data_IF_077422096081
#
_entry.id   IF_077422096081
#
_cell.length_a   1.000
_cell.length_b   1.000
_cell.length_c   1.000
_cell.angle_alpha   90.00
_cell.angle_beta   90.00
_cell.angle_gamma   90.00
#
_symmetry.space_group_name_H-M   'P 1'
#
loop_
_entity.id
_entity.type
_entity.pdbx_description
1 polymer ?
#
# COMPACT_ATOMS: atom_id res chain seq x y z
N UNK A 1 28.16 -16.77 -62.49
CA UNK A 1 29.32 -17.21 -61.44
C UNK A 1 29.40 -16.12 -60.28
N UNK A 2 28.43 -16.51 -58.96
CA UNK A 2 29.14 -15.23 -57.79
C UNK A 2 28.86 -14.04 -57.43
N UNK A 3 27.05 -14.33 -57.54
CA UNK A 3 26.69 -12.97 -56.85
C UNK A 3 26.36 -13.28 -55.43
N UNK A 4 27.27 -13.50 -54.14
CA UNK A 4 27.10 -13.01 -52.89
C UNK A 4 28.40 -12.24 -52.37
N UNK A 5 28.13 -11.51 -51.26
CA UNK A 5 29.42 -11.17 -50.48
C UNK A 5 29.55 -9.54 -50.39
N UNK A 6 28.84 -8.46 -50.10
CA UNK A 6 28.83 -7.46 -48.92
C UNK A 6 27.39 -7.20 -48.06
N UNK A 7 27.33 -8.23 -47.44
CA UNK A 7 26.33 -7.96 -46.46
C UNK A 7 27.73 -7.47 -45.19
N UNK A 8 27.59 -6.10 -45.15
CA UNK A 8 28.72 -5.46 -44.18
C UNK A 8 28.53 -5.92 -42.43
N UNK A 9 29.73 -6.63 -42.56
CA UNK A 9 29.69 -7.54 -40.88
C UNK A 9 28.94 -6.75 -39.84
N UNK A 10 29.84 -5.38 -40.19
CA UNK A 10 28.87 -4.61 -38.72
C UNK A 10 27.50 -4.41 -38.93
N UNK A 11 26.88 -4.52 -39.91
CA UNK A 11 25.34 -4.49 -39.99
C UNK A 11 24.59 -5.41 -39.13
N UNK A 12 24.88 -6.60 -39.71
CA UNK A 12 24.82 -8.06 -39.30
C UNK A 12 24.94 -8.11 -37.79
N UNK A 13 25.97 -7.97 -37.33
CA UNK A 13 26.59 -7.87 -35.55
C UNK A 13 25.72 -6.77 -35.36
N UNK A 14 25.34 -5.42 -35.77
CA UNK A 14 24.94 -4.28 -35.19
C UNK A 14 23.27 -4.72 -34.69
N UNK A 15 22.64 -5.82 -36.05
CA UNK A 15 21.20 -6.56 -35.56
C UNK A 15 21.22 -7.41 -34.70
N UNK A 16 22.12 -8.17 -34.84
CA UNK A 16 22.47 -9.44 -33.56
C UNK A 16 22.80 -8.53 -32.46
N UNK A 17 23.30 -7.53 -32.15
CA UNK A 17 23.28 -6.85 -31.15
C UNK A 17 21.88 -6.48 -30.90
N UNK A 18 20.82 -6.12 -31.46
CA UNK A 18 19.71 -5.20 -31.28
C UNK A 18 18.69 -6.30 -30.75
N UNK A 19 19.14 -7.63 -31.01
CA UNK A 19 17.95 -8.87 -31.11
C UNK A 19 18.22 -8.72 -30.06
N UNK A 20 19.82 -9.19 -29.27
CA UNK A 20 19.64 -9.87 -28.35
C UNK A 20 19.47 -8.81 -27.06
N UNK A 21 19.79 -7.53 -27.03
CA UNK A 21 19.10 -6.42 -26.66
C UNK A 21 17.90 -6.65 -26.30
N UNK A 22 16.79 -6.55 -27.17
CA UNK A 22 15.89 -6.89 -27.06
C UNK A 22 15.25 -7.83 -26.30
N UNK A 23 15.81 -9.11 -26.48
CA UNK A 23 15.56 -10.80 -26.03
C UNK A 23 15.64 -10.75 -24.25
N UNK A 24 16.50 -9.79 -23.68
CA UNK A 24 17.20 -9.09 -22.71
C UNK A 24 15.76 -8.67 -22.00
N UNK A 25 15.36 -7.39 -22.73
CA UNK A 25 14.53 -6.63 -22.26
C UNK A 25 13.19 -7.40 -21.87
N UNK A 26 13.51 -8.30 -23.10
CA UNK A 26 11.80 -9.16 -22.71
C UNK A 26 11.76 -10.53 -21.59
N UNK A 27 13.05 -10.53 -21.26
CA UNK A 27 13.34 -11.44 -20.21
C UNK A 27 13.63 -10.91 -18.98
N UNK A 28 13.83 -9.67 -18.38
CA UNK A 28 13.24 -8.59 -17.29
C UNK A 28 12.18 -9.06 -16.74
N UNK A 29 12.11 -9.96 -15.39
CA UNK A 29 10.92 -10.16 -14.93
C UNK A 29 10.00 -8.82 -14.31
N UNK A 30 9.02 -8.12 -14.95
CA UNK A 30 8.23 -7.53 -14.49
C UNK A 30 8.21 -7.96 -12.78
N UNK A 31 8.92 -7.62 -11.81
CA UNK A 31 8.54 -7.17 -10.72
C UNK A 31 7.79 -6.27 -10.10
N UNK A 32 6.42 -6.63 -10.18
CA UNK A 32 5.15 -6.18 -9.54
C UNK A 32 4.70 -5.51 -8.48
N UNK A 33 5.75 -6.04 -7.34
CA UNK A 33 5.60 -5.81 -6.09
C UNK A 33 7.91 -5.74 -5.19
N UNK A 34 7.57 -6.26 -3.97
CA UNK A 34 8.77 -6.09 -3.06
C UNK A 34 10.28 -7.32 -3.83
N UNK A 35 11.32 -6.69 -4.29
CA UNK A 35 12.28 -7.13 -4.42
C UNK A 35 12.58 -8.36 -3.58
N UNK A 36 12.60 -9.73 -4.39
CA UNK A 36 13.63 -10.66 -4.19
C UNK A 36 14.78 -10.85 -2.78
N UNK A 37 14.67 -11.19 -1.60
CA UNK A 37 15.66 -11.33 -0.60
C UNK A 37 17.20 -12.38 -1.32
N UNK A 38 18.44 -11.52 -1.21
CA UNK A 38 19.60 -11.96 -1.62
C UNK A 38 20.65 -12.86 -0.36
N UNK A 39 19.92 -12.71 1.20
CA UNK A 39 20.38 -13.16 1.89
C UNK A 39 19.07 -13.74 3.05
N UNK A 40 19.45 -14.43 3.74
CA UNK A 40 18.32 -14.91 4.71
C UNK A 40 17.54 -13.56 5.85
N UNK A 41 18.75 -12.35 6.03
CA UNK A 41 18.06 -11.30 6.95
C UNK A 41 18.57 -10.31 6.35
N UNK A 42 18.07 -9.16 6.22
CA UNK A 42 18.39 -7.46 6.44
C UNK A 42 17.88 -6.64 7.21
N UNK A 43 17.90 -6.71 8.12
CA UNK A 43 17.68 -5.82 9.67
C UNK A 43 17.41 -4.39 9.29
N UNK A 44 16.48 -3.70 8.85
CA UNK A 44 16.29 -2.23 8.63
C UNK A 44 17.17 -1.46 9.72
N UNK A 45 18.51 -0.79 9.18
CA UNK A 45 19.47 0.45 9.80
C UNK A 45 18.67 2.20 9.57
N UNK A 46 17.89 2.12 10.38
CA UNK A 46 17.32 3.78 10.45
C UNK A 46 18.40 4.88 10.51
N UNK A 47 19.62 4.23 11.11
CA UNK A 47 20.82 5.32 11.70
C UNK A 47 21.50 6.07 10.31
N UNK A 48 21.40 4.80 9.85
CA UNK A 48 22.33 5.14 8.96
C UNK A 48 21.36 6.17 7.15
N UNK A 49 19.94 6.04 7.70
CA UNK A 49 19.45 6.66 6.97
C UNK A 49 19.23 8.42 7.13
N UNK A 50 20.11 8.95 8.36
CA UNK A 50 20.03 10.04 8.87
C UNK A 50 21.49 11.32 7.97
N UNK A 51 22.00 10.12 6.92
CA UNK A 51 22.99 10.87 5.97
C UNK A 51 22.39 10.99 4.58
N UNK A 52 23.29 11.26 3.61
CA UNK A 52 23.12 11.32 2.78
C UNK A 52 22.61 10.20 1.66
N UNK A 53 22.47 8.90 2.81
CA UNK A 53 22.54 7.40 1.81
C UNK A 53 20.82 6.97 1.40
N UNK A 54 20.51 6.71 0.58
CA UNK A 54 19.84 6.88 -0.03
C UNK A 54 19.04 5.44 -1.11
N UNK A 55 18.39 4.82 -0.35
CA UNK A 55 18.43 3.36 -0.87
C UNK A 55 16.51 2.43 -1.15
N UNK A 56 16.06 1.87 -2.43
CA UNK A 56 15.27 1.16 -2.43
C UNK A 56 14.72 0.38 -1.37
N UNK A 57 14.45 0.73 -0.20
CA UNK A 57 13.72 -0.13 1.19
C UNK A 57 14.91 0.66 2.04
N UNK A 58 15.80 -0.61 3.03
CA UNK A 58 16.47 0.13 4.00
C UNK A 58 18.03 -0.44 3.89
N UNK A 59 19.09 0.17 4.54
CA UNK A 59 19.86 -0.18 4.32
C UNK A 59 19.96 -1.10 5.38
N UNK A 60 20.89 -2.02 5.40
CA UNK A 60 21.15 -3.35 6.68
C UNK A 60 21.52 -3.10 7.84
N UNK A 61 21.20 -3.72 9.22
CA UNK A 61 22.06 -3.54 9.94
C UNK A 61 23.12 -4.80 10.09
N UNK A 62 24.77 -4.31 10.71
CA UNK A 62 25.19 -5.91 10.87
C UNK A 62 24.91 -6.63 11.55
N UNK A 63 25.17 -8.17 11.62
CA UNK A 63 23.96 -9.27 11.31
C UNK A 63 24.58 -9.33 12.73
N UNK A 64 26.10 -9.13 13.02
CA UNK A 64 26.82 -9.85 15.00
C UNK A 64 25.49 -8.43 15.90
N UNK A 65 25.36 -7.70 14.82
CA UNK A 65 24.62 -6.69 15.67
C UNK A 65 22.70 -6.96 15.84
N UNK A 66 22.14 -7.88 15.22
CA UNK A 66 20.65 -8.55 15.35
C UNK A 66 20.26 -9.23 16.13
N UNK A 67 18.97 -8.95 16.99
CA UNK A 67 18.38 -9.86 18.01
C UNK A 67 17.74 -10.42 17.88
N UNK A 68 16.44 -11.01 18.49
CA UNK A 68 15.00 -11.53 18.47
C UNK A 68 14.26 -10.71 18.17
N UNK A 69 15.25 -9.17 19.02
CA UNK A 69 13.70 -7.80 19.49
C UNK A 69 13.73 -7.33 18.27
N UNK A 70 14.70 -7.24 16.92
CA UNK A 70 14.55 -6.76 15.84
C UNK A 70 13.38 -7.53 14.91
N UNK A 71 12.91 -8.18 14.96
CA UNK A 71 12.07 -9.35 14.38
C UNK A 71 10.49 -9.34 15.04
N UNK A 72 10.53 -8.73 16.84
CA UNK A 72 9.37 -8.76 17.49
C UNK A 72 8.91 -7.54 17.73
N UNK A 73 7.56 -7.69 17.50
CA UNK A 73 6.32 -6.35 17.55
C UNK A 73 5.17 -6.76 18.21
N UNK A 74 4.90 -6.48 19.66
CA UNK A 74 4.23 -6.23 20.25
C UNK A 74 2.70 -5.47 19.69
N UNK A 75 2.79 -4.04 19.54
CA UNK A 75 1.88 -3.47 19.03
C UNK A 75 0.41 -3.70 18.52
N UNK A 76 0.63 -4.86 17.89
CA UNK A 76 -0.87 -5.55 17.24
C UNK A 76 -1.66 -6.05 18.40
N UNK A 77 -1.13 -6.28 19.65
CA UNK A 77 -1.99 -7.13 20.56
C UNK A 77 -2.82 -5.95 21.42
N UNK A 78 -2.82 -4.44 21.57
CA UNK A 78 -3.58 -3.41 22.11
C UNK A 78 -4.28 -3.16 20.98
N UNK A 79 -5.51 -2.67 21.96
CA UNK A 79 -6.63 -2.21 20.27
C UNK A 79 -6.34 -0.28 20.25
N UNK A 80 -6.17 0.09 19.50
CA UNK A 80 -6.14 1.83 19.39
C UNK A 80 -7.73 2.36 19.60
N UNK A 81 -7.12 3.58 20.36
CA UNK A 81 -8.15 4.66 20.80
C UNK A 81 -9.49 5.00 19.37
N UNK A 82 -10.90 4.80 19.34
CA UNK A 82 -11.54 4.69 18.45
C UNK A 82 -12.68 5.48 18.62
N UNK A 83 -12.34 6.21 20.00
CA UNK A 83 -13.36 7.12 20.39
C UNK A 83 -13.35 8.46 20.79
N UNK A 84 -11.95 9.21 20.97
CA UNK A 84 -11.47 10.53 21.15
C UNK A 84 -10.73 11.19 20.04
N UNK A 85 -11.73 12.15 19.65
CA UNK A 85 -11.64 13.07 18.44
C UNK A 85 -11.35 12.56 17.12
N UNK A 86 -12.03 10.93 17.13
CA UNK A 86 -11.65 10.58 15.71
C UNK A 86 -13.18 10.30 14.85
N UNK A 87 -13.11 11.39 14.03
CA UNK A 87 -14.48 10.95 13.35
C UNK A 87 -15.18 10.01 12.67
N UNK A 88 -13.55 9.03 12.20
CA UNK A 88 -14.18 8.04 11.34
C UNK A 88 -14.47 6.74 12.19
N UNK A 89 -13.92 6.91 13.66
CA UNK A 89 -14.67 5.79 14.39
C UNK A 89 -13.69 4.38 14.15
N UNK A 90 -12.62 4.49 13.22
CA UNK A 90 -11.49 3.52 13.15
C UNK A 90 -10.12 4.10 13.32
N UNK A 91 -9.12 2.85 13.81
CA UNK A 91 -7.97 3.02 14.29
C UNK A 91 -6.79 1.83 13.33
N UNK A 92 -5.79 2.13 12.72
CA UNK A 92 -4.74 1.53 12.32
C UNK A 92 -3.48 1.61 13.29
N UNK A 93 -3.15 0.30 13.68
CA UNK A 93 -1.47 0.06 14.54
C UNK A 93 -1.27 -1.02 12.92
N UNK A 94 -0.39 -0.01 12.42
CA UNK A 94 1.05 -1.00 11.55
C UNK A 94 1.98 -1.79 11.85
N UNK A 95 2.29 -3.10 10.95
CA UNK A 95 3.51 -3.82 11.56
C UNK A 95 3.74 -4.17 10.15
N UNK A 96 4.55 -3.00 9.60
CA UNK A 96 5.11 -2.64 8.42
C UNK A 96 6.79 -2.73 9.09
N UNK A 97 7.79 -2.59 7.68
CA UNK A 97 8.99 -2.69 7.82
C UNK A 97 9.91 -1.13 8.46
N UNK A 98 8.50 -0.25 8.62
CA UNK A 98 9.48 0.95 9.95
C UNK A 98 8.98 0.00 11.53
N UNK A 99 7.89 -0.15 11.75
CA UNK A 99 7.36 -0.75 13.19
C UNK A 99 8.26 -2.60 13.73
N UNK A 100 8.79 -3.04 12.48
CA UNK A 100 9.34 -4.51 12.73
C UNK A 100 10.78 -3.99 11.58
N UNK A 101 11.66 -3.91 11.98
CA UNK A 101 12.70 -3.78 11.10
C UNK A 101 13.33 -4.56 10.69
N UNK A 102 13.05 -6.05 11.17
CA UNK A 102 13.47 -6.95 10.26
C UNK A 102 12.71 -7.58 9.26
N UNK A 103 11.32 -7.09 9.27
CA UNK A 103 11.14 -7.39 7.90
C UNK A 103 11.16 -6.49 6.78
N UNK A 104 12.51 -6.00 6.80
CA UNK A 104 13.17 -5.33 5.43
C UNK A 104 13.71 -6.74 4.60
N UNK A 105 13.31 -6.38 3.70
CA UNK A 105 13.52 -7.54 2.39
C UNK A 105 12.71 -8.70 2.32
N UNK A 106 11.53 -8.62 3.23
CA UNK A 106 10.56 -10.23 2.97
C UNK A 106 9.77 -10.04 2.18
N UNK A 107 9.20 -8.99 1.87
CA UNK A 107 8.07 -8.58 1.20
C UNK A 107 7.03 -8.99 1.83
N UNK A 108 6.60 -8.78 3.36
CA UNK A 108 5.63 -8.76 4.40
C UNK A 108 5.10 -8.02 5.07
N UNK A 109 3.84 -7.50 5.46
CA UNK A 109 3.60 -6.82 6.54
C UNK A 109 2.08 -7.29 7.14
N UNK A 110 1.78 -6.64 8.34
CA UNK A 110 0.55 -7.12 8.61
C UNK A 110 0.22 -5.32 9.44
N UNK A 111 -0.96 -5.21 9.84
CA UNK A 111 -1.81 -4.27 10.66
C UNK A 111 -2.86 -4.92 11.44
N UNK A 112 -3.29 -3.99 12.12
CA UNK A 112 -4.55 -4.13 13.36
C UNK A 112 -5.27 -3.24 12.84
N UNK A 113 -6.55 -3.41 13.03
CA UNK A 113 -7.77 -2.51 12.79
C UNK A 113 -8.32 -2.15 13.20
N UNK A 114 -8.67 -1.69 14.18
CA UNK A 114 -10.07 -1.53 15.58
C UNK A 114 -11.07 -0.67 14.86
N UNK A 115 -12.81 -0.94 15.15
CA UNK A 115 -13.69 -0.47 14.67
C UNK A 115 -14.89 -0.18 15.80
N UNK A 116 -15.29 1.55 15.89
CA UNK A 116 -16.32 1.30 16.72
C UNK A 116 -17.51 0.91 16.37
N UNK A 117 -18.37 0.26 17.29
CA UNK A 117 -19.85 -0.18 16.73
C UNK A 117 -20.75 0.98 15.76
N UNK A 118 -21.48 0.31 15.62
CA UNK A 118 -22.45 1.11 14.17
C UNK A 118 -21.81 1.95 13.25
N UNK A 119 -21.04 1.51 12.60
CA UNK A 119 -20.33 2.53 11.45
C UNK A 119 -18.97 3.36 11.74
N UNK A 120 -18.12 2.33 12.74
CA UNK A 120 -17.17 2.95 12.65
C UNK A 120 -16.46 2.34 10.96
N UNK A 121 -15.21 3.11 10.51
CA UNK A 121 -15.67 3.00 8.85
C UNK A 121 -13.68 3.48 8.86
N UNK A 122 -13.19 2.51 8.00
CA UNK A 122 -11.81 2.76 7.50
C UNK A 122 -12.57 3.11 6.12
N UNK A 123 -12.04 4.23 5.65
CA UNK A 123 -12.70 5.36 4.46
C UNK A 123 -12.52 4.78 3.18
N UNK A 124 -12.92 5.19 1.72
CA UNK A 124 -12.15 4.78 0.93
C UNK A 124 -11.13 5.06 0.60
N UNK A 125 -9.81 3.78 0.21
CA UNK A 125 -8.41 4.22 0.70
C UNK A 125 -7.46 3.03 -0.89
N UNK A 126 -6.65 3.24 -1.00
CA UNK A 126 -5.96 1.73 -1.62
C UNK A 126 -4.41 2.17 -0.99
N UNK A 127 -3.98 0.85 -1.79
CA UNK A 127 -2.29 -0.29 -1.03
C UNK A 127 -1.74 0.31 -2.54
N UNK A 128 -1.07 1.45 -2.71
CA UNK A 128 -0.04 1.55 -4.10
C UNK A 128 0.78 0.03 -4.56
N UNK A 129 1.36 -0.33 -3.63
CA UNK A 129 2.50 -1.21 -3.62
C UNK A 129 2.07 -2.95 -2.84
N UNK A 130 0.96 -3.00 -2.55
CA UNK A 130 0.15 -4.40 -2.18
C UNK A 130 -1.03 -5.02 -2.40
N UNK A 131 -1.40 -6.16 -2.52
CA UNK A 131 -2.81 -6.68 -2.04
C UNK A 131 -2.73 -7.01 -0.80
N UNK A 132 -4.62 -6.77 -0.39
CA UNK A 132 -4.01 -6.78 0.94
C UNK A 132 -5.02 -8.15 1.54
N UNK A 133 -4.96 -8.89 2.14
CA UNK A 133 -6.18 -10.20 2.87
C UNK A 133 -6.26 -9.38 4.07
N UNK A 134 -7.48 -9.80 4.85
CA UNK A 134 -8.54 -9.37 5.75
C UNK A 134 -8.56 -10.60 6.68
N UNK A 135 -8.72 -10.51 7.60
CA UNK A 135 -9.03 -11.20 8.74
C UNK A 135 -10.09 -10.69 9.66
N UNK A 136 -11.15 -11.38 10.11
CA UNK A 136 -12.13 -10.63 10.92
C UNK A 136 -11.51 -11.34 12.29
N UNK A 137 -10.79 -10.65 13.52
CA UNK A 137 -10.84 -11.16 14.44
C UNK A 137 -12.01 -10.98 15.40
N UNK A 138 -12.66 -9.63 15.52
CA UNK A 138 -13.83 -9.79 16.13
C UNK A 138 -14.89 -9.18 15.34
N UNK A 139 -16.16 -8.68 15.88
CA UNK A 139 -17.27 -8.22 15.28
C UNK A 139 -17.63 -8.96 13.90
N UNK A 140 -18.24 -7.81 13.30
CA UNK A 140 -19.10 -8.13 11.55
C UNK A 140 -18.34 -6.78 10.90
N UNK A 141 -17.85 -6.67 9.89
CA UNK A 141 -17.41 -5.36 9.15
C UNK A 141 -18.04 -6.00 7.74
N UNK A 142 -19.06 -4.92 7.09
CA UNK A 142 -19.24 -4.74 5.77
C UNK A 142 -17.99 -4.49 4.99
N UNK A 143 -17.25 -4.68 3.95
CA UNK A 143 -15.66 -4.45 3.15
C UNK A 143 -16.58 -4.80 1.71
N UNK A 144 -15.94 -3.78 1.02
CA UNK A 144 -15.82 -4.07 -0.28
C UNK A 144 -14.61 -3.17 -1.30
N UNK A 145 -14.66 -3.50 -2.77
CA UNK A 145 -13.56 -2.90 -3.65
C UNK A 145 -14.36 -2.75 -4.38
N UNK A 146 -14.12 -1.56 -5.56
CA UNK A 146 -14.06 -0.96 -6.52
C UNK A 146 -12.94 -1.48 -7.67
N UNK A 147 -13.87 -1.62 -8.65
CA UNK A 147 -12.91 -2.50 -9.82
C UNK A 147 -12.30 -1.17 -10.82
N UNK A 148 -10.95 -0.90 -11.37
CA UNK A 148 -10.64 -0.21 -12.22
C UNK A 148 -11.84 -0.41 -13.78
N UNK A 149 -12.23 0.93 -14.14
CA UNK A 149 -13.13 0.13 -15.39
C UNK A 149 -12.89 1.74 -15.83
N UNK A 150 -13.20 1.92 -16.94
CA UNK A 150 -13.31 3.53 -18.10
C UNK A 150 -14.84 4.10 -18.24
N UNK A 151 -15.54 2.80 -17.83
CA UNK A 151 -16.94 3.45 -17.76
C UNK A 151 -17.82 3.37 -16.29
N UNK A 152 -16.98 3.33 -15.09
CA UNK A 152 -17.22 3.44 -13.95
C UNK A 152 -17.26 1.93 -12.87
N UNK A 153 -16.45 2.31 -12.20
CA UNK A 153 -15.94 0.82 -11.78
C UNK A 153 -17.18 0.15 -10.79
N UNK A 154 -16.94 -1.38 -10.99
CA UNK A 154 -17.47 -2.34 -10.25
C UNK A 154 -17.53 -2.28 -8.65
N UNK A 155 -18.74 -2.37 -7.83
CA UNK A 155 -18.28 -2.53 -6.15
C UNK A 155 -18.27 -3.80 -5.87
N UNK A 156 -18.09 -4.71 -5.85
CA UNK A 156 -17.66 -6.02 -5.00
C UNK A 156 -17.88 -5.83 -3.08
N UNK A 157 -18.37 -6.05 -2.76
CA UNK A 157 -18.63 -6.11 -1.43
C UNK A 157 -19.55 -7.24 -0.89
N UNK A 158 -19.56 -7.46 0.84
CA UNK A 158 -20.16 -8.67 1.25
C UNK A 158 -19.79 -8.26 3.04
N UNK A 159 -20.67 -8.68 3.95
CA UNK A 159 -20.78 -8.98 4.81
C UNK A 159 -19.76 -10.14 5.62
N UNK A 160 -18.56 -9.61 5.93
CA UNK A 160 -17.67 -10.31 6.83
C UNK A 160 -17.25 -10.43 8.17
N UNK A 161 -18.09 -11.94 8.81
CA UNK A 161 -17.85 -12.12 10.37
C UNK A 161 -16.28 -12.59 11.27
N UNK A 162 -16.42 -12.51 11.83
CA UNK A 162 -15.20 -13.43 12.94
C UNK A 162 -14.96 -14.99 12.25
N UNK A 163 -13.11 -14.44 11.60
CA UNK A 163 -13.30 -16.04 11.51
C UNK A 163 -12.91 -16.11 10.10
N UNK A 164 -13.69 -14.81 9.27
CA UNK A 164 -13.70 -15.16 7.91
C UNK A 164 -12.81 -14.34 7.36
N UNK A 165 -12.22 -14.33 6.20
CA UNK A 165 -11.38 -13.72 5.06
C UNK A 165 -12.02 -12.53 4.09
N UNK A 166 -11.18 -11.57 3.26
CA UNK A 166 -11.68 -10.82 2.39
C UNK A 166 -10.44 -10.35 1.72
N UNK A 167 -10.46 -10.60 0.06
CA UNK A 167 -9.14 -10.08 -0.08
C UNK A 167 -9.23 -8.76 -0.83
N UNK A 168 -8.73 -7.76 -1.17
CA UNK A 168 -8.29 -6.50 -1.57
C UNK A 168 -7.54 -6.34 -2.66
N UNK A 169 -7.50 -6.22 -4.04
CA UNK A 169 -6.47 -6.77 -5.04
C UNK A 169 -5.79 -5.27 -5.02
N UNK A 170 -4.27 -5.29 -5.45
CA UNK A 170 -3.28 -4.48 -5.34
C UNK A 170 -3.87 -2.90 -5.93
N UNK A 171 -3.98 -2.03 -5.54
CA UNK A 171 -3.79 -0.85 -5.58
C UNK A 171 -5.65 -0.20 -5.81
N UNK A 172 -6.49 -1.14 -5.93
CA UNK A 172 -8.02 -0.73 -5.67
C UNK A 172 -8.66 -0.01 -4.47
N UNK A 173 -9.16 1.24 -4.91
CA UNK A 173 -9.82 1.24 -3.98
C UNK A 173 -10.74 0.90 -3.13
N UNK A 174 -11.08 0.34 -1.78
CA UNK A 174 -11.55 -0.22 -1.13
C UNK A 174 -11.82 0.34 0.35
N UNK A 175 -13.03 -0.20 1.17
CA UNK A 175 -13.54 0.22 2.71
C UNK A 175 -13.54 -0.71 3.35
N UNK A 176 -13.81 -0.39 4.92
CA UNK A 176 -14.62 -1.60 5.90
C UNK A 176 -15.29 -0.79 6.92
N UNK A 177 -16.62 -1.30 6.99
CA UNK A 177 -17.22 -0.21 7.75
C UNK A 177 -17.68 -1.73 8.61
N UNK A 178 -17.99 -1.22 10.34
CA UNK A 178 -18.01 -1.90 11.30
C UNK A 178 -19.72 -2.12 11.44
N UNK A 179 -20.72 -3.38 11.30
CA UNK A 179 -22.17 -3.32 10.88
C UNK A 179 -23.06 -3.59 12.51
N UNK A 180 -21.39 -3.78 13.08
CA UNK A 180 -22.28 -4.67 14.31
C UNK A 180 -22.45 -3.47 15.51
N UNK A 181 -23.20 -4.45 16.73
CA UNK A 181 -23.43 -3.50 17.93
C UNK A 181 -22.11 -3.59 19.09
N UNK A 182 -21.43 -4.32 18.61
CA UNK A 182 -20.27 -4.43 19.69
C UNK A 182 -19.18 -3.79 18.59
N UNK A 183 -17.89 -3.77 19.06
CA UNK A 183 -16.49 -2.79 18.67
C UNK A 183 -15.70 -4.78 17.42
N UNK A 184 -15.56 -4.15 16.15
CA UNK A 184 -15.21 -4.90 15.12
C UNK A 184 -13.48 -5.02 15.32
N UNK A 185 -12.67 -5.78 15.17
CA UNK A 185 -11.07 -6.04 14.77
C UNK A 185 -10.80 -6.82 13.74
N UNK A 186 -10.01 -6.09 12.88
CA UNK A 186 -9.31 -6.88 11.68
C UNK A 186 -7.89 -6.95 11.82
N UNK A 187 -7.51 -8.14 10.93
CA UNK A 187 -5.84 -8.04 11.08
C UNK A 187 -5.86 -8.35 9.66
N UNK A 188 -5.37 -6.97 8.66
CA UNK A 188 -4.53 -7.46 7.69
C UNK A 188 -2.85 -8.01 7.35
N UNK A 189 -2.82 -8.42 6.10
CA UNK A 189 -1.53 -9.06 5.81
C UNK A 189 -1.50 -9.14 4.39
N UNK A 190 -0.35 -8.32 3.94
CA UNK A 190 0.12 -7.54 2.84
C UNK A 190 1.55 -8.22 2.37
N UNK A 191 1.66 -8.42 1.04
CA UNK A 191 2.47 -8.63 0.22
C UNK A 191 3.34 -7.94 -0.33
N UNK A 192 3.58 -6.67 0.84
CA UNK A 192 5.06 -6.03 0.63
C UNK A 192 5.60 -5.79 2.36
N UNK A 193 6.73 -5.02 2.34
CA UNK A 193 7.00 -4.62 3.92
C UNK A 193 6.80 -3.07 3.84
N UNK A 194 6.27 -2.33 3.05
CA UNK A 194 5.40 -1.36 2.77
C UNK A 194 4.78 -0.91 1.88
N UNK A 195 3.60 -1.30 2.10
CA UNK A 195 1.83 -1.74 1.43
C UNK A 195 2.12 -0.27 0.93
N UNK A 196 1.98 0.57 2.05
CA UNK A 196 1.85 2.18 1.76
C UNK A 196 0.22 2.39 1.87
N UNK A 197 -0.65 3.19 2.17
CA UNK A 197 -1.77 3.82 2.43
C UNK A 197 -2.12 5.04 1.79
N UNK A 198 -2.90 5.07 1.14
CA UNK A 198 -3.80 6.83 -0.03
C UNK A 198 -5.33 6.33 0.48
N UNK A 199 -5.16 6.63 1.30
CA UNK A 199 -6.85 7.45 1.67
C UNK A 199 -7.38 8.74 0.79
N UNK A 200 -8.66 7.99 0.14
CA UNK A 200 -8.87 8.78 -0.96
C UNK A 200 -9.45 10.30 -0.52
N UNK A 201 -9.82 10.38 0.83
CA UNK A 201 -10.34 11.50 1.23
C UNK A 201 -9.28 12.79 1.70
N UNK A 202 -8.23 12.25 1.93
CA UNK A 202 -7.11 12.51 2.55
C UNK A 202 -6.13 13.20 1.22
N UNK A 203 -5.91 12.17 0.48
CA UNK A 203 -4.96 12.67 -1.08
C UNK A 203 -5.53 13.59 -1.65
N UNK A 204 -6.99 13.64 -1.68
CA UNK A 204 -7.48 14.86 -2.76
C UNK A 204 -7.66 16.21 -1.99
N UNK A 205 -8.13 15.77 -0.95
CA UNK A 205 -8.93 17.25 -0.11
C UNK A 205 -7.84 17.31 0.87
N UNK A 206 -6.92 16.81 1.32
CA UNK A 206 -6.24 17.11 2.69
C UNK A 206 -4.15 17.00 2.19
N UNK A 207 -4.08 17.26 0.54
CA UNK A 207 -2.46 17.16 0.33
C UNK A 207 -2.00 18.39 0.96
N UNK A 208 -1.00 18.33 0.72
CA UNK A 208 0.05 19.49 1.05
C UNK A 208 1.22 19.66 0.03
N UNK A 209 1.61 20.24 -0.73
CA UNK A 209 0.49 21.76 -0.96
C UNK A 209 -0.87 21.22 -1.63
N UNK A 210 -1.99 22.00 -1.34
CA UNK A 210 -2.72 21.52 -1.89
C UNK A 210 -3.68 20.95 -3.07
N UNK A 211 -4.32 20.14 -3.83
CA UNK A 211 -4.52 20.23 -4.91
C UNK A 211 -5.57 21.26 -5.74
N UNK A 212 -5.21 21.98 -6.33
CA UNK A 212 -5.96 23.31 -6.50
C UNK A 212 -7.85 23.03 -6.58
N UNK A 213 -8.35 24.31 -5.89
CA UNK A 213 -9.69 24.19 -5.46
C UNK A 213 -10.61 23.77 -6.63
N UNK A 214 -9.98 24.74 -7.84
CA UNK A 214 -10.98 24.63 -8.99
C UNK A 214 -10.79 23.22 -10.19
N UNK A 215 -9.48 22.43 -10.00
CA UNK A 215 -9.26 20.86 -10.48
C UNK A 215 -10.72 19.67 -9.68
N UNK A 216 -10.76 20.31 -8.04
CA UNK A 216 -11.43 19.34 -7.59
C UNK A 216 -13.28 19.43 -7.88
N UNK A 217 -13.72 20.79 -7.93
CA UNK A 217 -15.05 21.63 -8.62
C UNK A 217 -15.29 21.06 -9.87
N UNK A 218 -14.53 21.14 -10.68
CA UNK A 218 -14.53 20.53 -11.86
C UNK A 218 -14.45 18.97 -12.02
N UNK A 219 -13.66 18.70 -11.12
CA UNK A 219 -13.60 16.85 -11.34
C UNK A 219 -15.20 16.10 -10.34
N UNK A 220 -15.48 16.81 -9.70
CA UNK A 220 -16.30 16.92 -8.87
C UNK A 220 -17.76 17.22 -9.31
N UNK A 221 -18.06 17.98 -10.10
CA UNK A 221 -18.81 18.80 -10.54
C UNK A 221 -19.65 19.33 -10.01
N UNK A 222 -18.69 20.07 -8.96
CA UNK A 222 -19.78 20.98 -7.88
C UNK A 222 -18.93 22.37 -7.58
N UNK A 223 -19.15 22.92 -6.77
CA UNK A 223 -18.74 24.71 -6.83
C UNK A 223 -17.72 24.67 -5.57
N UNK A 224 -16.44 25.41 -5.53
CA UNK A 224 -15.61 25.63 -5.17
C UNK A 224 -15.82 25.80 -3.74
N UNK A 225 -17.04 26.24 -3.18
CA UNK A 225 -17.05 26.82 -1.38
C UNK A 225 -18.05 24.80 -1.40
N UNK A 226 -18.52 24.13 -1.86
CA UNK A 226 -18.51 22.94 -1.43
C UNK A 226 -16.80 22.37 -1.36
N UNK A 227 -16.26 22.44 -2.54
CA UNK A 227 -14.76 21.71 -2.42
C UNK A 227 -14.22 22.11 -0.89
N UNK A 228 -14.10 23.77 -1.00
CA UNK A 228 -13.23 24.68 0.51
C UNK A 228 -14.18 24.03 1.72
N UNK A 229 -15.34 23.46 1.92
CA UNK A 229 -16.36 23.05 2.90
C UNK A 229 -15.27 21.42 3.02
N UNK A 230 -15.24 20.86 2.42
CA UNK A 230 -14.65 19.48 2.25
C UNK A 230 -13.33 19.40 2.92
N UNK A 231 -12.32 20.40 2.16
CA UNK A 231 -10.99 20.69 2.43
C UNK A 231 -11.01 21.11 4.35
N UNK A 232 -11.90 21.88 4.69
CA UNK A 232 -11.54 22.54 6.17
C UNK A 232 -12.29 21.38 7.32
N UNK A 233 -12.61 20.10 6.33
CA UNK A 233 -13.04 19.19 7.06
C UNK A 233 -12.06 18.04 7.15
N UNK A 234 -11.38 17.53 6.33
CA UNK A 234 -10.42 16.72 5.57
C UNK A 234 -8.92 17.04 6.17
N UNK A 235 -8.34 18.31 6.08
CA UNK A 235 -7.13 18.85 6.57
C UNK A 235 -6.75 17.94 8.03
N UNK A 236 -5.47 18.11 8.52
CA UNK A 236 -4.95 18.26 9.51
C UNK A 236 -5.11 19.42 10.27
N UNK A 237 -5.70 18.86 11.48
CA UNK A 237 -5.22 20.50 12.31
C UNK A 237 -4.19 20.67 12.29
N UNK A 238 -3.71 22.16 12.24
CA UNK A 238 -2.87 23.05 11.73
C UNK A 238 -2.06 22.94 13.13
#
# INVERSE_FOLDING_TARGET
MALMKKLKLPALLLGACFAVVGLLVIAAPVLAGDPDMLQDICVADYKSLKGPLRVNGFPCKPEANVTADDFFFGGLAAAADVYTGNPTGSAVTSADATAVPGLNTLGVSMARTDYAPWGGVSPPHAHPRATEILFVAEGTLEVGFVTAAAAGGRLFSRTVNRGEVFVFPRGLLHFQRSVGAAPAVAISAFDSQMPGTQAAAAALFGAAPPVPTDVLARAFQTDAGVVDSIKSKVSPPK
#
